data_IF_949190245037
#
_entry.id   IF_949190245037
#
_cell.length_a   1.000
_cell.length_b   1.000
_cell.length_c   1.000
_cell.angle_alpha   90.00
_cell.angle_beta   90.00
_cell.angle_gamma   90.00
#
_symmetry.space_group_name_H-M   'P 1'
#
loop_
_entity.id
_entity.type
_entity.pdbx_description
1 polymer ?
#
# COMPACT_ATOMS: atom_id res chain seq x y z
N UNK A 1 -27.83 10.61 -1.20
CA UNK A 1 -27.45 9.17 -1.45
C UNK A 1 -26.20 8.15 -0.60
N UNK A 2 -26.12 6.94 0.00
CA UNK A 2 -25.57 6.56 0.20
C UNK A 2 -23.88 6.38 -0.28
N UNK A 3 -22.94 5.93 -0.15
CA UNK A 3 -21.84 6.16 -0.80
C UNK A 3 -21.94 4.31 -0.02
N UNK A 4 -21.94 3.47 -1.41
CA UNK A 4 -21.74 1.95 -1.26
C UNK A 4 -20.46 1.60 -0.50
N UNK A 5 -20.47 0.55 0.63
CA UNK A 5 -19.40 0.26 1.29
C UNK A 5 -18.60 -0.40 0.55
N UNK A 6 -17.02 -0.15 0.37
CA UNK A 6 -16.11 -1.57 -0.02
C UNK A 6 -16.15 -1.82 0.57
N UNK A 7 -16.01 -3.36 -0.45
CA UNK A 7 -15.86 -4.74 0.04
C UNK A 7 -14.42 -5.60 0.59
N UNK A 8 -14.14 -4.74 1.06
CA UNK A 8 -12.24 -4.81 1.54
C UNK A 8 -12.44 -4.17 2.52
N UNK A 9 -12.37 -5.75 3.71
CA UNK A 9 -12.11 -5.52 4.93
C UNK A 9 -10.94 -4.93 5.22
N UNK A 10 -10.56 -3.46 5.60
CA UNK A 10 -9.42 -2.86 6.14
C UNK A 10 -9.12 -2.69 7.51
N UNK A 11 -7.55 -3.19 7.69
CA UNK A 11 -7.19 -3.09 9.10
C UNK A 11 -6.22 -1.61 9.07
N UNK A 12 -6.42 -0.82 10.37
CA UNK A 12 -4.60 -0.15 10.50
C UNK A 12 -4.07 -1.27 10.40
N UNK A 13 -2.95 -0.91 10.01
CA UNK A 13 -1.60 -1.48 10.47
C UNK A 13 -0.38 -0.33 10.50
N UNK A 14 0.42 -0.60 12.03
CA UNK A 14 1.39 0.61 12.16
C UNK A 14 2.56 -0.12 12.01
N UNK A 15 3.45 0.73 10.92
CA UNK A 15 5.15 -0.11 10.96
C UNK A 15 5.74 0.84 11.40
N UNK A 16 6.95 1.05 11.71
CA UNK A 16 8.32 1.79 11.67
C UNK A 16 8.96 1.84 10.55
N UNK A 17 8.96 2.76 9.40
CA UNK A 17 9.91 3.19 8.14
C UNK A 17 11.07 4.02 8.11
N UNK A 18 11.63 3.62 7.39
CA UNK A 18 12.70 5.31 7.20
C UNK A 18 11.40 6.29 6.60
N UNK A 19 11.97 7.75 6.82
CA UNK A 19 11.14 8.80 6.56
C UNK A 19 11.60 9.04 4.91
N UNK A 20 12.65 8.85 4.69
CA UNK A 20 12.79 8.62 3.26
C UNK A 20 12.75 7.82 2.29
N UNK A 21 12.01 6.77 2.99
CA UNK A 21 11.39 6.13 1.90
C UNK A 21 10.10 6.17 1.78
N UNK A 22 9.30 7.09 3.10
CA UNK A 22 8.36 7.16 2.98
C UNK A 22 7.95 8.20 2.08
N UNK A 23 8.66 9.23 1.86
CA UNK A 23 8.57 10.42 0.65
C UNK A 23 8.96 9.94 -0.61
N UNK A 24 9.55 8.92 -1.00
CA UNK A 24 9.71 8.52 -2.32
C UNK A 24 8.91 7.47 -2.69
N UNK A 25 8.06 6.87 -1.67
CA UNK A 25 7.22 5.74 -2.17
C UNK A 25 5.49 7.14 -2.32
N UNK A 26 5.52 8.46 -1.27
CA UNK A 26 4.65 9.17 -1.55
C UNK A 26 5.06 9.74 -3.11
N UNK A 27 5.82 10.64 -3.85
CA UNK A 27 6.45 10.87 -4.75
C UNK A 27 5.65 10.32 -6.03
N UNK A 28 6.44 8.78 -5.92
CA UNK A 28 5.89 8.01 -7.00
C UNK A 28 4.29 7.54 -6.55
N UNK A 29 3.62 7.72 -5.86
CA UNK A 29 2.05 7.65 -5.74
C UNK A 29 1.31 8.89 -6.89
N UNK A 30 2.46 9.79 -6.42
CA UNK A 30 1.65 11.07 -6.93
C UNK A 30 1.79 10.86 -8.85
N UNK A 31 3.24 10.54 -8.86
CA UNK A 31 3.41 10.20 -10.26
C UNK A 31 2.64 8.66 -10.89
N UNK A 32 2.69 8.04 -10.44
CA UNK A 32 1.52 7.03 -10.72
C UNK A 32 0.07 7.08 -10.82
N UNK A 33 -0.34 8.22 -10.15
CA UNK A 33 -1.92 8.88 -10.01
C UNK A 33 -2.68 7.74 -8.94
N UNK A 34 -2.02 6.72 -8.52
CA UNK A 34 -2.58 5.90 -7.24
C UNK A 34 -2.53 6.23 -5.92
N UNK A 35 -3.45 5.55 -5.19
CA UNK A 35 -3.05 6.11 -3.66
C UNK A 35 -2.05 5.02 -3.01
N UNK A 36 -1.43 6.00 -1.99
CA UNK A 36 -0.37 5.31 -1.21
C UNK A 36 -0.84 3.82 -0.47
N UNK A 37 -2.38 3.82 -0.17
CA UNK A 37 -2.26 2.41 0.59
C UNK A 37 -2.64 1.31 -0.99
N UNK A 38 -2.88 1.64 -2.07
CA UNK A 38 -2.68 1.00 -3.04
C UNK A 38 -1.19 0.40 -3.22
N UNK A 39 -0.12 0.87 -3.22
CA UNK A 39 1.64 1.06 -3.51
C UNK A 39 2.04 -0.30 -3.04
N UNK A 40 1.45 0.28 -1.47
CA UNK A 40 1.80 -0.35 -0.08
C UNK A 40 1.10 -1.89 0.13
N UNK A 41 0.06 -2.08 -0.49
CA UNK A 41 -0.74 -3.21 -0.89
C UNK A 41 0.15 -4.08 -1.82
N UNK A 42 0.59 -3.62 -3.13
CA UNK A 42 1.39 -4.05 -4.15
C UNK A 42 2.39 -4.64 -3.47
N UNK A 43 3.16 -3.83 -2.41
CA UNK A 43 4.36 -4.11 -2.22
C UNK A 43 4.09 -5.34 -0.96
N UNK A 44 3.45 -5.08 -0.68
CA UNK A 44 3.25 -6.16 0.24
C UNK A 44 2.74 -7.97 -0.47
N UNK A 45 2.02 -8.01 -1.29
CA UNK A 45 1.82 -8.83 -2.21
C UNK A 45 3.17 -9.44 -3.08
N UNK A 46 3.86 -8.28 -3.22
CA UNK A 46 4.96 -8.56 -3.46
C UNK A 46 5.69 -9.87 -3.22
N UNK A 47 6.24 -9.07 -2.03
CA UNK A 47 6.67 -9.46 -0.66
C UNK A 47 6.23 -10.76 -0.28
N UNK A 48 5.17 -11.23 -0.31
CA UNK A 48 4.12 -12.44 0.18
C UNK A 48 4.76 -13.43 -1.05
N UNK A 49 4.45 -13.00 -2.16
CA UNK A 49 4.95 -13.95 -3.48
C UNK A 49 6.51 -14.46 -3.52
N UNK A 50 7.82 -13.54 -2.86
CA UNK A 50 8.69 -13.83 -3.31
C UNK A 50 9.45 -14.64 -1.92
N UNK A 51 8.50 -14.95 -0.73
CA UNK A 51 8.37 -15.69 0.18
C UNK A 51 8.00 -16.95 -0.02
N UNK A 52 6.97 -17.04 -0.55
CA UNK A 52 6.02 -18.38 -0.85
C UNK A 52 6.80 -19.10 -2.10
N UNK A 53 7.59 -18.30 -3.19
CA UNK A 53 8.24 -19.47 -3.74
C UNK A 53 9.83 -19.67 -3.55
N UNK A 54 9.55 -19.97 -2.10
CA UNK A 54 10.64 -20.33 -1.19
C UNK A 54 10.38 -21.89 -0.31
#
# INVERSE_FOLDING_TARGET
>A
MVRPKSTVTRQQLGARVNTEMIKKIKHLAIDKNVSFNVLIEEALEDLLKKYKQK
#
